data_IF_236472851661
#
_entry.id   IF_236472851661
#
_cell.length_a   1.000
_cell.length_b   1.000
_cell.length_c   1.000
_cell.angle_alpha   90.00
_cell.angle_beta   90.00
_cell.angle_gamma   90.00
#
_symmetry.space_group_name_H-M   'P 1'
#
loop_
_entity.id
_entity.type
_entity.pdbx_description
1 polymer ?
#
# COMPACT_ATOMS: atom_id res chain seq x y z
N UNK A 1 13.42 -34.33 -5.50
CA UNK A 1 12.94 -33.20 -5.24
C UNK A 1 14.09 -32.17 -6.16
N UNK A 2 13.26 -31.45 -6.74
CA UNK A 2 13.64 -30.76 -8.06
C UNK A 2 14.08 -29.06 -7.18
N UNK A 3 15.54 -28.78 -7.73
CA UNK A 3 16.25 -27.94 -7.47
C UNK A 3 15.87 -26.83 -8.26
N UNK A 4 15.12 -26.42 -8.62
CA UNK A 4 14.66 -25.38 -9.63
C UNK A 4 13.33 -24.89 -8.85
N UNK A 5 12.44 -25.43 -7.89
CA UNK A 5 11.84 -25.07 -7.13
C UNK A 5 12.01 -24.64 -5.90
N UNK A 6 12.89 -25.09 -5.21
CA UNK A 6 13.41 -24.45 -4.10
C UNK A 6 13.71 -23.21 -4.36
N UNK A 7 14.38 -22.79 -5.34
CA UNK A 7 14.92 -21.14 -5.59
C UNK A 7 14.25 -20.46 -5.27
N UNK A 8 12.83 -20.80 -5.75
CA UNK A 8 11.32 -19.82 -5.98
C UNK A 8 10.99 -19.64 -4.61
N UNK A 9 10.68 -20.60 -4.07
CA UNK A 9 10.66 -20.86 -2.68
C UNK A 9 11.20 -19.83 -1.87
N UNK A 10 12.68 -19.66 -1.63
CA UNK A 10 13.64 -19.22 -0.91
C UNK A 10 13.63 -18.01 -1.30
N UNK A 11 13.39 -17.20 -2.79
CA UNK A 11 13.57 -16.05 -3.22
C UNK A 11 12.20 -15.14 -2.38
N UNK A 12 10.75 -15.94 -2.47
CA UNK A 12 9.88 -15.55 -2.07
C UNK A 12 10.00 -14.82 -0.77
N UNK A 13 10.45 -15.87 -0.01
CA UNK A 13 10.22 -15.95 1.63
C UNK A 13 11.56 -14.70 2.01
N UNK A 14 12.58 -14.73 1.45
CA UNK A 14 13.62 -13.40 1.72
C UNK A 14 12.89 -12.33 1.13
N UNK A 15 12.24 -12.12 -0.26
CA UNK A 15 11.79 -10.89 -0.71
C UNK A 15 10.74 -10.82 0.18
N UNK A 16 9.67 -11.51 0.96
CA UNK A 16 8.69 -11.46 2.00
C UNK A 16 8.95 -11.13 3.21
N UNK A 17 10.12 -11.49 3.66
CA UNK A 17 11.07 -10.71 4.47
C UNK A 17 11.84 -9.24 4.79
N UNK A 18 11.73 -8.90 3.46
CA UNK A 18 12.83 -7.44 3.31
C UNK A 18 12.10 -6.81 3.14
N UNK A 19 10.01 -6.86 2.36
CA UNK A 19 9.56 -6.02 2.14
C UNK A 19 8.80 -6.19 3.94
N UNK A 20 8.56 -6.90 4.97
CA UNK A 20 8.53 -7.07 6.16
C UNK A 20 9.45 -5.95 7.03
N UNK A 21 10.59 -6.20 6.40
CA UNK A 21 12.17 -5.19 7.08
C UNK A 21 11.88 -3.61 7.06
N UNK A 22 11.27 -3.69 5.48
CA UNK A 22 11.20 -2.28 4.82
C UNK A 22 10.32 -1.62 5.18
N UNK A 23 8.88 -1.71 5.41
CA UNK A 23 8.12 -1.80 6.09
C UNK A 23 7.90 -1.06 7.63
N UNK A 24 8.87 -1.86 8.52
CA UNK A 24 9.40 -1.70 9.89
C UNK A 24 10.59 -0.17 9.74
N UNK A 25 11.26 -0.58 9.06
CA UNK A 25 12.82 1.00 8.55
C UNK A 25 11.81 1.89 8.10
N UNK A 26 10.94 1.59 7.59
CA UNK A 26 9.64 3.03 6.72
C UNK A 26 9.57 3.52 8.02
N UNK A 27 8.50 2.74 8.65
CA UNK A 27 8.13 2.98 10.42
C UNK A 27 8.88 3.79 11.41
N UNK A 28 10.05 3.22 11.30
CA UNK A 28 10.89 3.86 12.26
C UNK A 28 11.70 5.29 11.75
N UNK A 29 12.00 5.40 10.18
CA UNK A 29 12.30 6.97 9.75
C UNK A 29 11.47 7.77 10.01
N UNK A 30 9.81 7.30 9.65
CA UNK A 30 8.32 8.45 10.02
C UNK A 30 8.04 8.19 11.98
N UNK A 31 8.98 7.92 12.25
CA UNK A 31 8.78 7.13 13.93
C UNK A 31 8.16 8.92 14.55
N UNK A 32 8.34 10.04 14.06
CA UNK A 32 7.91 11.38 14.74
C UNK A 32 6.45 11.59 14.21
N UNK A 33 6.45 11.23 12.94
CA UNK A 33 5.39 11.39 12.72
C UNK A 33 4.22 9.83 12.75
N UNK A 34 4.63 8.93 13.36
CA UNK A 34 3.95 8.10 13.30
C UNK A 34 3.66 7.31 15.09
N UNK A 35 4.74 7.73 15.60
CA UNK A 35 4.64 7.45 17.31
C UNK A 35 3.90 9.03 18.30
N UNK A 36 4.36 10.30 17.55
CA UNK A 36 3.68 11.46 18.22
C UNK A 36 1.87 10.96 17.29
N UNK A 37 0.98 11.93 17.44
CA UNK A 37 -0.29 11.61 17.05
C UNK A 37 -1.05 10.74 17.21
N UNK A 38 -1.95 11.01 18.16
CA UNK A 38 -3.48 10.77 18.77
C UNK A 38 -3.90 12.60 19.14
N UNK A 39 -3.52 13.04 19.24
CA UNK A 39 -3.90 14.43 19.79
C UNK A 39 -2.63 15.42 20.39
N UNK A 40 -2.88 16.60 19.43
CA UNK A 40 -2.14 17.92 20.05
C UNK A 40 -0.92 17.71 21.23
N UNK A 41 -2.26 17.39 22.90
CA UNK A 41 -1.55 17.37 24.05
C UNK A 41 -0.62 16.35 23.99
N UNK A 42 -0.72 14.74 23.46
CA UNK A 42 0.05 14.05 23.37
C UNK A 42 1.42 15.12 23.01
N UNK A 43 1.82 15.30 21.76
CA UNK A 43 2.37 15.95 21.22
C UNK A 43 3.40 16.74 21.91
N UNK A 44 2.75 17.99 22.68
CA UNK A 44 3.36 18.88 23.69
C UNK A 44 3.81 18.01 25.07
N UNK A 45 3.07 17.15 25.66
CA UNK A 45 3.81 16.55 26.61
C UNK A 45 4.94 14.99 26.30
N UNK A 46 5.47 15.40 24.67
CA UNK A 46 6.91 14.60 24.30
C UNK A 46 7.15 15.60 23.82
N UNK A 47 7.31 16.41 24.25
CA UNK A 47 8.60 17.92 24.26
C UNK A 47 8.59 18.39 22.83
N UNK A 48 7.42 18.19 21.82
CA UNK A 48 7.34 18.59 20.24
C UNK A 48 6.30 20.07 20.65
N UNK A 49 6.63 20.90 21.65
CA UNK A 49 5.71 22.00 21.88
C UNK A 49 6.52 23.34 21.14
N UNK A 50 5.63 24.15 20.72
CA UNK A 50 6.05 25.82 19.89
C UNK A 50 6.37 26.63 20.63
N UNK A 51 7.64 27.50 20.75
CA UNK A 51 7.91 28.60 21.06
C UNK A 51 8.31 29.81 20.08
N UNK A 52 8.57 30.83 20.96
CA UNK A 52 8.93 31.94 19.47
C UNK A 52 10.70 31.55 19.25
N UNK A 53 11.14 30.36 19.97
CA UNK A 53 12.60 30.02 19.55
C UNK A 53 12.41 28.79 18.38
N UNK A 54 11.35 28.91 18.09
CA UNK A 54 10.94 27.69 16.96
C UNK A 54 10.66 28.55 15.82
N UNK A 55 10.35 30.16 15.97
CA UNK A 55 9.99 30.69 15.01
C UNK A 55 10.95 30.49 13.48
N UNK A 56 11.91 29.91 13.29
CA UNK A 56 12.81 30.25 12.26
C UNK A 56 12.60 28.74 11.60
N UNK A 57 12.44 27.55 11.81
CA UNK A 57 12.35 26.24 11.92
C UNK A 57 10.43 26.03 11.07
N UNK A 58 10.55 26.97 9.40
CA UNK A 58 9.36 26.48 8.99
C UNK A 58 9.28 25.17 8.55
N UNK A 59 9.92 24.47 8.36
CA UNK A 59 9.36 23.13 7.71
C UNK A 59 9.13 22.25 8.70
N UNK A 60 9.03 22.08 10.42
CA UNK A 60 8.32 21.58 11.49
C UNK A 60 6.95 21.62 12.08
N UNK A 61 6.27 20.78 12.56
CA UNK A 61 5.38 20.75 13.15
C UNK A 61 5.30 20.59 14.61
N UNK A 62 4.72 21.84 15.26
CA UNK A 62 5.12 21.98 16.82
C UNK A 62 3.15 21.74 17.51
N UNK A 63 3.32 21.52 18.71
CA UNK A 63 2.26 21.45 19.26
C UNK A 63 2.08 23.32 19.84
N UNK A 64 0.96 23.99 19.81
CA UNK A 64 1.17 24.89 20.92
C UNK A 64 -0.23 24.75 22.17
N UNK A 65 0.63 25.34 23.49
CA UNK A 65 -0.61 25.23 24.46
C UNK A 65 -1.03 26.76 24.20
N UNK A 66 -2.30 26.58 24.58
CA UNK A 66 -3.30 27.76 23.90
C UNK A 66 -4.11 27.97 25.25
N UNK A 67 -4.01 29.46 25.93
CA UNK A 67 -4.30 29.78 27.39
C UNK A 67 -5.54 30.53 27.24
N UNK A 68 -5.70 31.45 25.67
CA UNK A 68 -6.11 32.50 25.59
C UNK A 68 -6.38 32.57 24.02
N UNK A 69 -7.80 32.95 22.91
CA UNK A 69 -7.76 33.13 21.40
C UNK A 69 -8.66 34.12 21.28
N UNK A 70 -8.73 35.16 20.69
CA UNK A 70 -9.21 36.08 19.97
C UNK A 70 -9.31 36.20 18.46
N UNK A 71 -10.19 36.73 17.85
CA UNK A 71 -10.43 36.78 16.60
C UNK A 71 -10.24 38.55 16.57
N UNK A 72 -9.01 38.98 15.44
CA UNK A 72 -8.31 39.47 15.16
C UNK A 72 -9.65 40.57 14.31
N UNK A 73 -10.56 40.14 13.94
CA UNK A 73 -11.34 40.58 12.48
C UNK A 73 -10.61 40.56 11.06
N UNK A 74 -9.32 40.24 11.06
CA UNK A 74 -8.75 40.01 9.94
C UNK A 74 -9.13 38.79 9.49
N UNK A 75 -9.00 38.63 7.99
CA UNK A 75 -9.37 37.52 7.08
C UNK A 75 -8.98 37.85 5.69
N UNK A 76 -9.14 36.48 4.62
CA UNK A 76 -9.33 36.59 3.23
C UNK A 76 -11.19 37.19 2.90
N UNK A 77 -10.59 37.67 1.72
CA UNK A 77 -12.49 38.19 1.14
C UNK A 77 -13.33 36.56 1.02
N UNK A 78 -12.21 35.88 0.62
CA UNK A 78 -12.94 34.22 0.25
C UNK A 78 -13.39 33.81 1.49
N UNK A 79 -13.36 34.14 3.07
CA UNK A 79 -13.46 33.42 4.26
C UNK A 79 -13.24 31.91 4.51
N UNK A 80 -12.39 31.83 3.22
CA UNK A 80 -11.25 30.47 3.59
C UNK A 80 -10.32 30.36 4.95
N UNK A 81 -9.62 31.66 5.06
CA UNK A 81 -8.73 32.22 6.53
C UNK A 81 -9.02 32.83 7.14
N UNK A 82 -9.14 33.00 8.51
CA UNK A 82 -8.71 34.52 9.75
C UNK A 82 -7.70 34.51 10.25
N UNK A 83 -7.15 35.68 11.02
CA UNK A 83 -6.19 35.82 11.53
C UNK A 83 -6.92 35.92 13.41
N UNK A 84 -6.42 34.86 13.86
CA UNK A 84 -6.08 35.23 15.47
C UNK A 84 -5.11 35.36 16.26
N UNK A 85 -5.18 35.90 17.40
CA UNK A 85 -4.53 36.02 18.23
C UNK A 85 -4.72 34.80 19.72
N UNK A 86 -3.28 34.41 19.61
CA UNK A 86 -3.55 33.42 20.56
C UNK A 86 -2.28 33.59 21.94
N UNK A 87 -2.62 33.56 22.94
CA UNK A 87 -1.22 33.68 24.07
C UNK A 87 -1.11 32.25 24.35
N UNK A 88 0.32 31.83 24.09
CA UNK A 88 0.83 30.42 24.12
C UNK A 88 2.05 30.75 25.63
N UNK A 89 2.96 29.57 25.38
CA UNK A 89 3.68 29.66 27.00
C UNK A 89 4.74 30.82 26.54
N UNK A 90 5.28 31.50 25.92
CA UNK A 90 6.25 32.53 26.18
C UNK A 90 5.62 33.78 25.14
N UNK A 91 4.27 33.47 24.66
CA UNK A 91 4.32 35.27 24.00
C UNK A 91 2.61 35.14 23.48
N UNK A 92 2.37 35.63 22.72
CA UNK A 92 1.38 35.96 22.01
C UNK A 92 1.75 35.92 20.40
N UNK A 93 1.05 34.81 19.51
CA UNK A 93 1.08 34.75 18.29
C UNK A 93 0.22 35.13 17.40
N UNK A 94 0.02 35.64 16.34
CA UNK A 94 -0.76 35.44 15.36
C UNK A 94 -1.09 34.17 14.41
N UNK A 95 -2.04 33.55 14.37
CA UNK A 95 -2.65 31.80 13.91
C UNK A 95 -3.52 32.61 13.40
N UNK A 96 -2.99 31.73 11.82
CA UNK A 96 -4.14 31.49 10.30
C UNK A 96 -4.98 30.84 10.90
N UNK A 97 -6.33 30.61 10.51
CA UNK A 97 -6.89 28.77 10.72
C UNK A 97 -7.97 29.53 9.79
N UNK A 98 -9.08 28.16 9.45
CA UNK A 98 -10.18 28.19 9.02
C UNK A 98 -11.23 28.64 9.64
N UNK A 99 -11.89 29.59 9.47
CA UNK A 99 -13.24 30.18 10.62
C UNK A 99 -13.95 28.85 10.59
N UNK A 100 -14.58 28.55 9.41
CA UNK A 100 -15.83 27.14 9.34
C UNK A 100 -14.58 25.88 10.24
N UNK A 101 -13.46 26.01 10.65
CA UNK A 101 -12.80 24.61 11.17
C UNK A 101 -13.67 24.42 12.62
N UNK A 102 -14.39 22.86 12.94
CA UNK A 102 -15.20 22.80 14.10
C UNK A 102 -14.28 23.02 14.80
N UNK A 103 -12.87 22.48 14.85
CA UNK A 103 -12.24 22.41 16.58
C UNK A 103 -11.88 24.50 16.68
N UNK A 104 -11.59 25.17 15.63
CA UNK A 104 -10.90 26.72 15.98
C UNK A 104 -12.42 27.26 16.26
N UNK A 105 -13.79 27.12 15.74
CA UNK A 105 -14.80 27.47 15.79
C UNK A 105 -15.16 26.93 17.55
N UNK A 106 -14.89 25.86 17.91
CA UNK A 106 -15.12 25.28 19.52
C UNK A 106 -13.99 25.93 20.19
N UNK A 107 -12.69 26.37 20.06
CA UNK A 107 -11.82 26.95 20.94
C UNK A 107 -11.95 28.70 21.16
N UNK A 108 -12.32 29.15 20.04
CA UNK A 108 -13.00 30.69 19.70
C UNK A 108 -13.97 30.49 20.91
N UNK A 109 -14.81 29.95 20.68
CA UNK A 109 -16.31 29.52 21.23
C UNK A 109 -15.66 29.07 23.14
N UNK A 110 -14.82 28.33 23.10
CA UNK A 110 -14.47 28.04 25.08
C UNK A 110 -14.00 29.15 24.99
N UNK A 111 -12.82 29.71 24.85
CA UNK A 111 -12.32 30.79 25.58
C UNK A 111 -13.17 32.21 25.80
N UNK A 112 -14.10 32.50 24.74
CA UNK A 112 -14.65 33.46 24.93
C UNK A 112 -15.69 33.52 26.33
N UNK A 113 -16.59 32.27 25.97
CA UNK A 113 -16.97 31.44 27.22
C UNK A 113 -16.37 31.88 28.42
N UNK A 114 -15.14 31.23 28.32
CA UNK A 114 -14.42 31.44 30.15
C UNK A 114 -14.34 32.85 30.49
N UNK A 115 -14.19 33.52 29.82
CA UNK A 115 -13.35 35.03 29.83
C UNK A 115 -14.98 36.01 30.30
N UNK A 116 -16.29 35.28 30.01
CA UNK A 116 -17.76 35.96 30.47
C UNK A 116 -17.97 35.62 31.64
N UNK A 117 -17.42 34.58 32.30
CA UNK A 117 -18.15 33.81 33.51
C UNK A 117 -16.86 34.29 34.66
N UNK A 118 -17.28 34.12 35.68
CA UNK A 118 -16.76 34.57 37.31
C UNK A 118 -16.22 33.16 37.75
N UNK A 119 -14.68 32.79 38.14
CA UNK A 119 -14.12 31.74 38.03
C UNK A 119 -13.06 32.30 39.16
N UNK A 120 -13.41 31.15 39.96
CA UNK A 120 -11.82 31.70 41.27
C UNK A 120 -10.81 32.37 41.18
N UNK A 121 -10.22 33.06 41.83
CA UNK A 121 -8.82 33.24 41.48
C UNK A 121 -7.14 32.07 41.53
N UNK A 122 -7.70 31.11 42.15
CA UNK A 122 -7.50 29.93 42.35
C UNK A 122 -7.14 29.03 41.02
N UNK A 123 -8.61 29.04 40.68
CA UNK A 123 -8.51 28.38 39.07
C UNK A 123 -7.36 28.35 38.46
N UNK A 124 -6.89 27.17 38.12
CA UNK A 124 -5.49 27.12 36.82
C UNK A 124 -6.48 27.08 35.33
N UNK A 125 -5.78 28.34 34.51
CA UNK A 125 -6.26 29.06 33.40
C UNK A 125 -5.98 27.71 32.22
N UNK A 126 -7.35 27.58 32.05
CA UNK A 126 -7.67 26.24 30.95
C UNK A 126 -7.02 26.54 29.68
N UNK A 127 -6.37 25.41 29.32
CA UNK A 127 -5.27 24.88 28.38
C UNK A 127 -6.07 24.02 27.37
N UNK A 128 -5.38 24.61 25.99
CA UNK A 128 -5.86 23.68 24.92
C UNK A 128 -4.72 23.78 23.68
N UNK A 129 -4.98 22.38 23.12
CA UNK A 129 -3.45 22.25 22.09
C UNK A 129 -3.96 22.61 20.96
N UNK A 130 -3.08 22.87 20.12
CA UNK A 130 -3.22 23.11 18.66
C UNK A 130 -1.97 22.25 17.69
N UNK A 131 -1.71 21.85 16.79
CA UNK A 131 -0.84 21.07 16.10
C UNK A 131 -0.48 22.82 15.21
N UNK A 132 0.86 23.29 14.71
CA UNK A 132 0.82 24.20 14.46
C UNK A 132 2.37 24.18 13.36
N UNK A 133 2.29 25.29 12.09
CA UNK A 133 3.60 25.54 11.62
C UNK A 133 3.72 26.86 11.30
N UNK A 134 5.22 27.29 11.77
CA UNK A 134 5.42 29.03 11.92
C UNK A 134 5.38 28.89 10.56
N UNK A 135 5.07 30.56 10.34
CA UNK A 135 5.69 30.55 9.27
C UNK A 135 6.09 32.30 9.00
N UNK A 136 7.61 32.85 8.27
CA UNK A 136 7.84 34.14 7.84
C UNK A 136 7.24 35.06 7.86
N UNK A 137 6.85 35.93 8.33
CA UNK A 137 6.00 36.75 7.34
C UNK A 137 7.03 38.00 6.55
N UNK A 138 6.89 37.49 5.29
CA UNK A 138 7.29 38.30 4.25
C UNK A 138 7.22 39.12 3.60
N UNK A 139 5.66 39.41 4.16
CA UNK A 139 5.03 40.68 3.35
C UNK A 139 4.82 41.63 4.43
N UNK A 140 5.70 41.31 5.53
CA UNK A 140 5.36 42.69 6.71
C UNK A 140 3.33 43.15 6.92
N UNK A 141 2.74 42.12 6.36
CA UNK A 141 1.51 42.36 7.27
C UNK A 141 1.19 42.21 8.26
N UNK A 142 1.39 41.41 9.01
CA UNK A 142 1.57 41.15 10.59
C UNK A 142 1.64 42.65 11.46
N UNK A 143 3.06 43.25 10.94
CA UNK A 143 3.04 44.68 11.65
C UNK A 143 1.92 45.42 11.21
N UNK A 144 1.07 45.89 10.86
CA UNK A 144 0.19 46.19 10.30
C UNK A 144 -1.46 45.97 11.26
N UNK A 145 -1.67 44.94 11.21
CA UNK A 145 -2.87 43.73 12.16
C UNK A 145 -2.00 44.47 13.30
N UNK A 146 -1.03 44.37 13.63
CA UNK A 146 -0.29 44.11 14.92
C UNK A 146 -0.39 46.26 15.51
N UNK A 147 -0.21 46.70 14.45
CA UNK A 147 -0.42 48.30 15.15
C UNK A 147 -2.34 48.84 15.30
N UNK A 148 -2.91 47.74 14.76
CA UNK A 148 -4.70 47.52 14.64
C UNK A 148 -5.29 46.86 16.07
N UNK A 149 -4.35 46.08 16.60
CA UNK A 149 -4.47 44.97 17.72
C UNK A 149 -3.87 45.19 19.36
N UNK A 150 -2.98 46.29 18.78
CA UNK A 150 -2.14 46.70 19.97
C UNK A 150 -1.38 47.83 19.78
N UNK A 151 -2.14 48.76 19.31
CA UNK A 151 -2.05 50.52 18.74
C UNK A 151 -0.91 51.07 19.57
N UNK A 152 -0.55 51.03 21.09
CA UNK A 152 -0.30 51.38 22.11
C UNK A 152 1.11 50.96 22.02
N UNK A 153 1.40 49.70 21.20
CA UNK A 153 2.80 48.67 21.11
C UNK A 153 3.08 48.26 23.10
N UNK A 154 1.97 47.83 23.62
CA UNK A 154 1.57 47.23 25.07
C UNK A 154 2.19 45.90 25.16
N UNK A 155 1.88 45.02 24.47
CA UNK A 155 2.33 43.87 24.26
C UNK A 155 3.67 43.65 23.20
N UNK A 156 3.89 44.39 22.39
CA UNK A 156 5.08 44.31 21.69
C UNK A 156 6.21 45.05 22.15
N UNK A 157 6.14 45.81 23.10
CA UNK A 157 7.32 46.29 24.50
C UNK A 157 7.02 45.37 25.60
N UNK A 158 6.72 44.61 25.98
CA UNK A 158 7.22 43.64 26.54
C UNK A 158 8.69 42.54 26.94
N UNK A 159 8.79 42.01 27.55
CA UNK A 159 10.20 41.28 27.31
C UNK A 159 9.12 39.80 28.27
N UNK A 160 8.03 39.91 28.39
CA UNK A 160 7.55 38.77 28.97
C UNK A 160 6.17 38.70 28.36
N UNK A 161 5.46 37.31 27.81
CA UNK A 161 4.24 37.36 27.11
C UNK A 161 4.35 38.67 26.18
N UNK A 162 5.19 38.78 25.16
CA UNK A 162 5.64 39.59 23.67
C UNK A 162 4.82 39.43 22.67
N UNK A 163 4.09 40.28 22.16
CA UNK A 163 3.48 39.91 20.69
C UNK A 163 4.48 39.78 20.05
N UNK A 164 4.44 38.91 18.96
CA UNK A 164 5.80 38.51 18.27
C UNK A 164 4.45 38.53 17.08
N UNK A 165 5.42 39.60 15.96
CA UNK A 165 4.74 40.27 14.72
C UNK A 165 5.92 40.13 13.14
N UNK A 166 6.56 39.26 13.21
CA UNK A 166 7.99 39.11 12.62
C UNK A 166 7.45 37.66 11.92
N UNK A 167 6.67 36.45 12.72
CA UNK A 167 6.15 35.31 12.13
C UNK A 167 4.92 35.18 12.53
N UNK A 168 4.22 34.32 12.01
CA UNK A 168 2.71 33.51 12.09
C UNK A 168 2.49 32.31 12.29
N UNK A 169 1.67 31.55 13.16
CA UNK A 169 1.96 30.08 13.15
C UNK A 169 0.26 30.04 12.47
N UNK A 170 0.23 28.57 11.35
CA UNK A 170 -1.12 28.22 10.58
C UNK A 170 -1.49 27.23 11.65
N UNK A 171 -2.52 26.76 11.09
CA UNK A 171 -3.32 25.49 11.75
C UNK A 171 -3.25 24.18 11.14
N UNK A 172 -2.64 23.30 11.27
CA UNK A 172 -2.25 22.28 10.37
C UNK A 172 -3.11 20.68 11.54
N UNK A 173 -2.56 19.75 10.30
CA UNK A 173 -3.25 18.53 10.60
C UNK A 173 -2.50 17.50 10.09
N UNK A 174 -2.08 16.59 10.94
CA UNK A 174 -0.93 15.39 10.80
C UNK A 174 -1.83 13.92 10.55
N UNK A 175 -3.44 14.32 10.45
CA UNK A 175 -3.91 13.23 10.22
C UNK A 175 -3.72 12.56 8.87
N UNK A 176 -4.05 13.33 7.44
CA UNK A 176 -3.81 12.89 6.35
C UNK A 176 -2.47 12.21 6.09
N UNK A 177 -1.20 12.53 7.02
CA UNK A 177 0.21 12.30 6.87
C UNK A 177 0.26 11.24 7.56
N UNK A 178 0.25 11.08 8.61
CA UNK A 178 -0.09 9.49 9.64
C UNK A 178 -0.66 8.47 9.11
N UNK A 179 -2.10 9.11 8.40
CA UNK A 179 -2.64 7.80 7.71
C UNK A 179 -2.20 7.66 6.44
N UNK A 180 -1.68 8.15 5.83
CA UNK A 180 -0.79 8.15 4.57
C UNK A 180 0.35 7.19 4.84
N UNK A 181 1.12 7.24 6.40
CA UNK A 181 2.20 6.32 6.30
C UNK A 181 1.96 5.00 6.72
N UNK A 182 0.82 4.95 7.76
CA UNK A 182 0.45 3.81 8.49
C UNK A 182 0.16 3.34 7.13
N UNK A 183 -0.59 3.70 6.58
CA UNK A 183 -1.38 2.53 4.71
C UNK A 183 0.08 2.22 3.89
N UNK A 184 0.92 2.81 4.16
CA UNK A 184 1.95 2.46 3.37
C UNK A 184 2.79 1.27 4.00
N UNK A 185 2.95 1.55 5.35
CA UNK A 185 3.50 0.53 6.22
C UNK A 185 2.79 -0.85 6.26
N UNK A 186 1.77 -0.85 6.65
CA UNK A 186 0.83 -1.90 6.66
C UNK A 186 0.39 -2.66 5.12
N UNK A 187 0.42 -1.93 4.14
CA UNK A 187 0.44 -2.49 2.65
C UNK A 187 1.97 -3.16 2.59
N UNK A 188 2.79 -2.77 2.78
CA UNK A 188 3.88 -4.05 2.86
C UNK A 188 4.43 -4.67 3.41
N UNK A 189 3.75 -4.66 4.95
CA UNK A 189 3.51 -5.70 5.27
C UNK A 189 2.43 -6.83 5.27
N UNK A 190 1.78 -6.61 4.56
CA UNK A 190 0.12 -7.51 3.91
C UNK A 190 1.48 -8.29 3.16
N UNK A 191 1.57 -7.68 1.79
CA UNK A 191 2.19 -8.11 1.12
C UNK A 191 3.49 -9.13 1.25
N UNK A 192 4.33 -8.27 2.42
CA UNK A 192 5.45 -9.42 2.37
C UNK A 192 4.70 -10.39 3.09
N UNK A 193 3.83 -10.76 3.91
CA UNK A 193 2.93 -12.10 4.54
C UNK A 193 2.72 -12.18 3.52
N UNK A 194 1.68 -12.21 2.83
CA UNK A 194 1.21 -13.00 1.82
C UNK A 194 2.32 -13.61 0.61
N UNK A 195 3.61 -12.73 -0.08
CA UNK A 195 4.15 -13.56 -0.53
C UNK A 195 4.87 -14.74 0.17
N UNK A 196 5.36 -15.07 1.43
CA UNK A 196 5.55 -15.86 2.44
C UNK A 196 4.37 -17.07 2.45
N UNK A 197 2.97 -16.55 2.63
CA UNK A 197 1.83 -17.63 2.67
C UNK A 197 1.98 -18.46 1.00
N UNK A 198 2.08 -17.59 0.22
CA UNK A 198 2.24 -18.05 -1.14
C UNK A 198 2.96 -18.68 -1.19
N UNK A 199 4.52 -18.81 -0.80
CA UNK A 199 5.38 -19.52 -0.78
C UNK A 199 5.33 -21.28 -0.12
N UNK A 200 4.82 -21.04 1.03
CA UNK A 200 4.28 -21.89 1.63
C UNK A 200 3.42 -23.09 0.71
N UNK A 201 2.08 -22.68 0.21
CA UNK A 201 1.08 -23.05 0.18
C UNK A 201 1.61 -23.86 -1.58
N UNK A 202 2.56 -22.78 -2.19
CA UNK A 202 3.18 -23.57 -3.43
C UNK A 202 3.90 -24.95 -2.95
N UNK A 203 4.81 -24.39 -2.14
CA UNK A 203 5.93 -25.84 -1.56
C UNK A 203 5.20 -27.12 -1.25
N UNK A 204 3.65 -27.15 -0.42
CA UNK A 204 2.43 -27.95 -0.13
C UNK A 204 1.73 -28.49 -1.40
N UNK A 205 1.51 -27.85 -2.11
CA UNK A 205 0.60 -28.03 -3.21
C UNK A 205 1.65 -29.22 -4.75
N UNK A 206 2.98 -28.59 -4.33
CA UNK A 206 3.91 -29.11 -5.39
C UNK A 206 4.19 -30.33 -4.43
N UNK A 207 4.29 -31.11 -3.50
CA UNK A 207 4.64 -31.86 -2.82
C UNK A 207 3.65 -32.91 -2.95
N UNK A 208 2.26 -32.65 -3.24
CA UNK A 208 0.92 -33.41 -2.96
C UNK A 208 1.38 -33.90 -4.31
N UNK A 209 1.19 -33.10 -5.15
CA UNK A 209 1.33 -33.45 -7.29
C UNK A 209 2.37 -34.65 -7.26
N UNK A 210 3.06 -34.41 -6.81
CA UNK A 210 4.81 -35.25 -6.86
C UNK A 210 4.13 -36.60 -6.29
N UNK A 211 3.35 -36.55 -5.24
CA UNK A 211 2.95 -37.84 -4.92
C UNK A 211 2.33 -38.77 -5.46
N UNK A 212 1.03 -37.60 -6.21
CA UNK A 212 0.21 -38.38 -7.16
C UNK A 212 0.88 -38.69 -8.32
N UNK A 213 1.66 -38.26 -8.70
CA UNK A 213 2.82 -38.61 -9.98
C UNK A 213 3.43 -40.05 -9.66
N UNK A 214 3.92 -40.15 -8.54
CA UNK A 214 4.25 -41.38 -7.63
C UNK A 214 2.92 -42.63 -7.94
N UNK A 215 1.77 -42.07 -7.36
CA UNK A 215 0.87 -42.83 -7.24
C UNK A 215 0.54 -43.77 -8.98
N UNK A 216 0.85 -42.34 -10.02
CA UNK A 216 0.68 -42.86 -10.74
C UNK A 216 1.86 -43.61 -11.54
N UNK A 217 2.92 -43.93 -11.32
CA UNK A 217 3.63 -44.70 -12.13
C UNK A 217 4.81 -44.17 -10.73
N UNK A 218 5.41 -45.01 -9.88
CA UNK A 218 6.15 -45.50 -8.58
C UNK A 218 7.56 -45.43 -9.32
N UNK A 219 7.71 -45.70 -10.57
CA UNK A 219 9.31 -45.37 -10.83
C UNK A 219 9.72 -44.33 -11.13
N UNK A 220 9.11 -43.26 -10.62
CA UNK A 220 9.10 -41.58 -11.07
C UNK A 220 9.46 -41.34 -9.17
N UNK A 221 9.44 -42.22 -8.49
CA UNK A 221 9.70 -42.21 -7.27
C UNK A 221 11.10 -41.65 -7.51
N UNK A 222 11.84 -40.85 -6.76
CA UNK A 222 13.18 -40.10 -6.85
C UNK A 222 13.63 -39.72 -7.88
N UNK A 223 13.23 -40.65 -8.88
CA UNK A 223 13.59 -40.35 -10.16
C UNK A 223 13.06 -39.53 -11.40
N UNK A 224 12.20 -38.62 -11.01
CA UNK A 224 11.11 -37.53 -12.08
C UNK A 224 11.74 -37.22 -13.29
N UNK A 225 13.17 -37.34 -13.79
CA UNK A 225 13.69 -37.19 -14.60
C UNK A 225 13.62 -38.37 -15.99
N UNK A 226 13.16 -39.46 -15.39
CA UNK A 226 12.76 -40.33 -16.14
C UNK A 226 11.54 -40.49 -16.99
N UNK A 227 10.42 -39.22 -16.59
CA UNK A 227 9.96 -38.72 -17.99
C UNK A 227 10.25 -37.99 -19.31
N UNK A 228 11.82 -38.02 -19.26
CA UNK A 228 12.19 -37.57 -20.21
C UNK A 228 12.68 -38.77 -21.17
N UNK A 229 12.45 -39.82 -20.75
CA UNK A 229 12.32 -41.38 -21.64
C UNK A 229 11.41 -41.69 -22.23
N UNK A 230 10.49 -41.35 -20.80
CA UNK A 230 9.04 -42.33 -20.73
C UNK A 230 7.66 -41.95 -21.20
N UNK A 231 7.78 -40.33 -21.31
CA UNK A 231 6.77 -39.48 -21.96
C UNK A 231 6.30 -39.45 -22.67
N UNK A 232 4.84 -39.76 -23.31
CA UNK A 232 4.78 -39.11 -24.74
C UNK A 232 5.23 -38.38 -25.87
N UNK A 233 4.91 -37.06 -24.83
CA UNK A 233 5.74 -35.64 -25.01
C UNK A 233 6.60 -35.37 -24.12
N UNK A 234 7.46 -34.68 -24.63
CA UNK A 234 8.61 -34.17 -24.07
C UNK A 234 9.01 -32.86 -24.55
N UNK A 235 8.93 -31.61 -23.57
CA UNK A 235 9.37 -30.16 -24.14
C UNK A 235 10.42 -29.95 -22.67
N UNK A 236 11.47 -30.02 -22.67
CA UNK A 236 12.47 -29.44 -21.54
C UNK A 236 12.95 -28.04 -21.56
N UNK A 237 12.38 -27.90 -22.35
CA UNK A 237 12.54 -26.07 -22.87
C UNK A 237 11.39 -25.22 -21.48
N UNK A 238 10.45 -25.93 -21.65
CA UNK A 238 9.15 -25.39 -20.98
C UNK A 238 8.67 -26.25 -19.53
N UNK A 239 9.57 -27.30 -19.68
CA UNK A 239 9.41 -28.41 -18.11
C UNK A 239 7.92 -28.98 -18.71
N UNK A 240 7.73 -29.46 -20.02
CA UNK A 240 6.24 -30.12 -20.03
C UNK A 240 6.17 -31.27 -20.37
N UNK A 241 5.60 -31.97 -20.02
CA UNK A 241 5.54 -33.87 -20.22
C UNK A 241 4.19 -34.06 -20.81
N UNK A 242 3.83 -35.02 -21.65
CA UNK A 242 2.66 -35.65 -21.60
C UNK A 242 2.97 -37.01 -21.04
N UNK A 243 1.99 -37.35 -20.41
CA UNK A 243 2.37 -38.95 -19.70
C UNK A 243 1.27 -39.59 -19.24
N UNK A 244 0.77 -41.10 -19.63
CA UNK A 244 -0.38 -41.74 -18.61
C UNK A 244 -1.61 -40.23 -19.01
N UNK A 245 -1.92 -40.06 -20.45
CA UNK A 245 -2.91 -38.54 -20.04
C UNK A 245 -3.16 -37.61 -19.41
N UNK A 246 -1.82 -37.28 -18.67
CA UNK A 246 -1.50 -36.69 -17.86
C UNK A 246 -0.62 -35.51 -18.40
N UNK A 247 -1.02 -34.00 -18.36
CA UNK A 247 -0.14 -33.04 -19.05
C UNK A 247 0.29 -32.55 -17.35
N UNK A 248 1.89 -32.89 -17.33
CA UNK A 248 3.23 -32.88 -16.10
C UNK A 248 3.28 -31.16 -16.58
N UNK A 249 3.52 -30.57 -15.61
CA UNK A 249 4.34 -29.14 -15.74
C UNK A 249 5.57 -29.18 -14.60
N UNK A 250 6.84 -29.08 -14.84
CA UNK A 250 7.67 -28.96 -13.86
C UNK A 250 8.17 -27.87 -14.48
N UNK A 251 8.04 -26.90 -14.54
CA UNK A 251 8.28 -25.21 -14.39
C UNK A 251 9.00 -24.80 -13.10
N UNK A 252 9.98 -23.43 -13.84
CA UNK A 252 10.72 -22.75 -12.54
C UNK A 252 9.64 -21.93 -11.20
N UNK A 253 8.10 -22.42 -12.02
CA UNK A 253 6.96 -21.63 -11.10
C UNK A 253 6.47 -22.51 -10.29
N UNK A 254 6.73 -23.77 -10.65
CA UNK A 254 6.08 -24.86 -9.87
C UNK A 254 5.75 -26.21 -10.31
N UNK A 255 5.00 -27.10 -9.72
CA UNK A 255 5.34 -28.59 -9.90
C UNK A 255 3.19 -28.49 -10.07
N UNK A 256 3.03 -28.77 -11.65
CA UNK A 256 1.68 -28.61 -11.78
C UNK A 256 0.97 -30.47 -12.57
N UNK A 257 -0.06 -30.85 -12.12
CA UNK A 257 -0.53 -32.13 -13.12
C UNK A 257 -1.84 -32.05 -13.42
N UNK A 258 -1.91 -32.35 -14.60
CA UNK A 258 -3.69 -32.32 -15.30
C UNK A 258 -3.99 -33.48 -15.64
N UNK A 259 -4.95 -33.78 -15.39
CA UNK A 259 -5.57 -34.99 -15.89
C UNK A 259 -6.43 -34.34 -17.50
N UNK A 260 -5.52 -35.30 -18.47
CA UNK A 260 -5.93 -34.47 -19.93
C UNK A 260 -7.23 -35.65 -20.69
N UNK A 261 -7.66 -36.31 -20.02
CA UNK A 261 -9.11 -36.67 -20.08
C UNK A 261 -10.43 -36.22 -19.77
N UNK A 262 -10.24 -35.12 -18.88
CA UNK A 262 -10.70 -34.36 -18.25
C UNK A 262 -10.76 -32.60 -18.71
N UNK A 263 -9.94 -32.27 -19.97
CA UNK A 263 -9.51 -31.62 -20.27
C UNK A 263 -10.73 -30.86 -21.24
N UNK A 264 -11.38 -29.68 -21.08
CA UNK A 264 -12.48 -28.89 -21.61
C UNK A 264 -11.55 -28.12 -22.54
N UNK A 265 -10.98 -26.78 -21.62
CA UNK A 265 -10.86 -25.93 -23.16
C UNK A 265 -9.03 -26.03 -22.61
N UNK A 266 -8.33 -25.99 -23.60
CA UNK A 266 -7.15 -25.43 -22.85
C UNK A 266 -6.49 -24.24 -24.74
N UNK A 267 -5.77 -22.80 -23.94
CA UNK A 267 -5.21 -21.96 -24.38
C UNK A 267 -3.98 -21.31 -24.06
N UNK A 268 -2.77 -20.93 -24.33
CA UNK A 268 -2.56 -19.96 -23.76
C UNK A 268 -2.38 -18.17 -24.30
N UNK A 269 -1.75 -18.09 -22.81
CA UNK A 269 -2.03 -16.26 -22.44
C UNK A 269 -0.99 -16.13 -22.79
N UNK A 270 -0.12 -14.74 -23.64
CA UNK A 270 0.84 -14.11 -23.85
C UNK A 270 0.84 -12.57 -23.37
N UNK A 271 1.26 -12.60 -21.95
CA UNK A 271 1.72 -11.13 -21.37
C UNK A 271 3.07 -10.71 -21.46
N UNK A 272 2.69 -9.56 -21.86
CA UNK A 272 3.71 -8.38 -22.60
C UNK A 272 3.81 -7.38 -21.82
N UNK A 273 5.00 -7.78 -20.99
CA UNK A 273 5.30 -6.27 -19.60
C UNK A 273 5.84 -5.33 -20.62
N UNK A 274 5.45 -4.06 -20.69
CA UNK A 274 6.16 -3.07 -21.28
C UNK A 274 6.37 -1.22 -20.14
N UNK A 275 7.36 -1.24 -21.00
CA UNK A 275 8.11 0.08 -20.37
C UNK A 275 7.92 1.34 -20.63
N UNK A 276 7.31 2.74 -19.96
CA UNK A 276 6.42 3.83 -20.42
C UNK A 276 5.54 3.25 -21.67
N UNK A 277 5.26 2.26 -21.70
CA UNK A 277 3.97 1.60 -22.27
C UNK A 277 4.12 0.93 -23.78
N UNK A 278 5.47 1.31 -24.69
CA UNK A 278 5.85 1.28 -25.73
C UNK A 278 7.03 0.14 -25.46
N UNK A 279 7.94 -0.03 -24.76
CA UNK A 279 8.85 -0.85 -25.17
C UNK A 279 8.89 -2.31 -23.89
N UNK A 280 8.41 -3.18 -25.13
CA UNK A 280 8.33 -4.64 -24.58
C UNK A 280 9.45 -5.17 -23.28
N UNK A 281 9.50 -5.12 -22.11
CA UNK A 281 10.82 -5.06 -21.53
C UNK A 281 11.16 -6.82 -21.34
N UNK A 282 9.54 -7.30 -20.78
CA UNK A 282 9.26 -9.03 -20.92
C UNK A 282 7.90 -9.56 -21.33
N UNK A 283 7.99 -10.88 -21.72
CA UNK A 283 7.16 -11.69 -22.18
C UNK A 283 7.06 -12.82 -21.21
N UNK A 284 5.58 -13.64 -20.92
CA UNK A 284 5.35 -14.36 -19.71
C UNK A 284 4.27 -14.77 -20.70
N UNK A 285 4.51 -16.22 -20.64
CA UNK A 285 4.13 -17.33 -21.64
C UNK A 285 3.53 -18.13 -20.56
N UNK A 286 1.76 -17.90 -20.72
CA UNK A 286 1.16 -19.12 -19.49
C UNK A 286 0.05 -20.19 -20.35
N UNK A 287 -0.38 -20.88 -19.48
CA UNK A 287 -1.54 -21.81 -20.11
C UNK A 287 -2.37 -21.72 -19.03
N UNK A 288 -4.05 -21.36 -19.95
CA UNK A 288 -4.96 -21.40 -19.27
C UNK A 288 -5.48 -23.14 -19.53
N UNK A 289 -5.21 -23.78 -18.60
CA UNK A 289 -6.27 -24.97 -18.50
C UNK A 289 -7.46 -24.91 -18.11
N UNK A 290 -8.56 -25.46 -18.68
CA UNK A 290 -10.07 -25.33 -17.72
C UNK A 290 -10.28 -26.95 -17.76
N UNK A 291 -10.65 -27.63 -16.81
CA UNK A 291 -11.30 -28.96 -16.47
C UNK A 291 -12.21 -29.29 -15.72
N UNK A 292 -13.21 -30.49 -16.02
CA UNK A 292 -14.57 -30.54 -15.30
C UNK A 292 -14.16 -31.72 -14.58
N UNK A 293 -13.94 -31.56 -13.64
CA UNK A 293 -13.96 -32.83 -11.99
C UNK A 293 -15.07 -32.30 -11.26
N UNK A 294 -15.41 -33.53 -10.40
CA UNK A 294 -15.98 -33.65 -9.39
C UNK A 294 -17.47 -32.94 -9.63
N UNK A 295 -17.97 -32.56 -11.12
CA UNK A 295 -19.09 -32.40 -11.31
C UNK A 295 -18.80 -30.73 -11.23
N UNK A 296 -17.47 -30.00 -11.69
CA UNK A 296 -17.39 -28.77 -11.57
C UNK A 296 -16.21 -28.38 -12.60
N UNK A 297 -16.50 -26.88 -13.03
CA UNK A 297 -15.26 -26.62 -13.90
C UNK A 297 -14.17 -26.00 -12.98
N UNK A 298 -12.69 -26.30 -13.24
CA UNK A 298 -11.61 -25.85 -12.69
C UNK A 298 -10.88 -25.21 -13.45
N UNK A 299 -11.09 -23.65 -13.35
CA UNK A 299 -10.24 -22.94 -14.28
C UNK A 299 -9.07 -22.55 -13.69
N UNK A 300 -7.67 -22.81 -13.90
CA UNK A 300 -6.11 -22.46 -14.08
C UNK A 300 -5.46 -22.01 -14.91
N UNK A 301 -4.82 -21.20 -14.73
CA UNK A 301 -3.70 -20.15 -15.50
C UNK A 301 -2.36 -20.86 -14.22
N UNK A 302 -1.35 -21.22 -15.47
CA UNK A 302 -0.21 -22.00 -15.27
C UNK A 302 0.92 -21.10 -15.94
N UNK A 303 1.94 -21.01 -15.24
CA UNK A 303 2.79 -20.18 -15.77
C UNK A 303 3.97 -20.94 -16.39
N UNK A 304 3.96 -20.86 -17.61
CA UNK A 304 5.27 -22.14 -18.09
C UNK A 304 6.70 -20.99 -18.16
N UNK A 305 6.82 -20.19 -19.02
CA UNK A 305 8.11 -19.56 -18.89
C UNK A 305 8.49 -18.05 -19.10
N UNK A 306 9.31 -17.30 -19.08
CA UNK A 306 9.41 -16.22 -19.18
C UNK A 306 10.33 -15.58 -20.45
N UNK A 307 10.68 -16.74 -21.08
CA UNK A 307 12.16 -16.90 -22.02
C UNK A 307 11.07 -16.00 -23.62
N UNK A 308 11.24 -15.04 -23.96
CA UNK A 308 10.88 -14.41 -25.62
C UNK A 308 10.72 -15.04 -26.33
N UNK A 309 11.76 -16.39 -26.38
CA UNK A 309 11.94 -17.64 -27.77
C UNK A 309 11.16 -18.92 -27.48
N UNK A 310 9.75 -19.01 -26.29
CA UNK A 310 9.25 -19.86 -26.07
C UNK A 310 7.99 -20.43 -26.70
N UNK A 311 7.76 -18.93 -27.51
CA UNK A 311 6.41 -19.06 -28.29
C UNK A 311 6.34 -20.48 -29.08
N UNK A 312 6.99 -20.77 -30.47
CA UNK A 312 7.22 -22.10 -30.86
C UNK A 312 6.94 -23.54 -30.04
N UNK A 313 7.53 -23.32 -29.17
CA UNK A 313 7.52 -24.65 -27.87
C UNK A 313 6.17 -24.57 -27.47
N UNK A 314 5.60 -23.47 -26.93
CA UNK A 314 3.95 -23.70 -26.44
C UNK A 314 3.28 -23.73 -27.56
N UNK A 315 3.49 -23.10 -28.84
CA UNK A 315 2.38 -23.99 -30.00
C UNK A 315 2.55 -25.13 -30.29
N UNK A 316 3.59 -26.05 -30.05
CA UNK A 316 3.95 -26.88 -30.04
C UNK A 316 3.24 -28.27 -29.39
N UNK A 317 3.00 -28.04 -28.10
CA UNK A 317 3.05 -28.25 -26.84
C UNK A 317 1.38 -28.14 -26.59
N UNK A 318 0.51 -27.11 -27.04
CA UNK A 318 -0.79 -27.19 -27.72
C UNK A 318 -1.09 -28.06 -28.08
N UNK A 319 -1.29 -27.99 -29.45
CA UNK A 319 -0.84 -28.64 -31.34
C UNK A 319 -0.69 -30.32 -30.70
N UNK A 320 0.43 -30.49 -30.20
CA UNK A 320 0.54 -32.12 -29.52
C UNK A 320 -1.07 -32.27 -28.82
N UNK A 321 -1.33 -31.87 -27.73
CA UNK A 321 -2.59 -31.72 -26.64
C UNK A 321 -3.83 -32.12 -27.91
N UNK A 322 -3.81 -30.87 -29.00
CA UNK A 322 -5.26 -30.66 -29.46
C UNK A 322 -5.26 -31.94 -30.86
N UNK A 323 -4.30 -32.23 -31.39
CA UNK A 323 -4.01 -33.51 -31.93
C UNK A 323 -4.80 -35.23 -31.39
N UNK A 324 -4.02 -35.11 -29.85
CA UNK A 324 -4.40 -36.43 -29.08
C UNK A 324 -5.59 -36.37 -28.14
N UNK A 325 -6.06 -35.44 -27.69
CA UNK A 325 -7.61 -35.03 -27.09
C UNK A 325 -7.94 -34.25 -27.83
N UNK A 326 -9.05 -34.91 -28.50
CA UNK A 326 -9.56 -33.76 -29.91
C UNK A 326 -11.06 -33.72 -29.19
N UNK A 327 -11.67 -34.24 -27.80
CA UNK A 327 -12.70 -33.62 -27.41
C UNK A 327 -12.50 -32.66 -26.34
N UNK A 328 -11.29 -31.61 -26.52
CA UNK A 328 -10.65 -30.65 -25.74
C UNK A 328 -10.94 -29.53 -26.42
N UNK A 329 -11.27 -27.86 -26.73
CA UNK A 329 -11.55 -27.06 -27.27
C UNK A 329 -9.78 -26.51 -26.85
N UNK A 330 -9.44 -26.05 -28.07
CA UNK A 330 -8.01 -25.68 -28.02
C UNK A 330 -8.15 -24.41 -29.20
N UNK A 331 -7.09 -23.33 -28.41
CA UNK A 331 -7.06 -21.95 -28.83
C UNK A 331 -8.25 -20.86 -28.13
N UNK A 332 -7.59 -19.77 -28.66
CA UNK A 332 -8.53 -18.62 -28.02
C UNK A 332 -9.13 -17.86 -28.60
N UNK A 333 -10.42 -18.49 -29.22
CA UNK A 333 -11.67 -17.79 -30.68
C UNK A 333 -12.93 -17.66 -30.01
N UNK A 334 -13.44 -17.27 -30.74
CA UNK A 334 -15.00 -16.23 -30.34
C UNK A 334 -16.06 -17.55 -30.46
N UNK A 335 -15.44 -18.73 -31.06
CA UNK A 335 -16.56 -19.91 -30.99
C UNK A 335 -15.99 -20.38 -30.00
N UNK A 336 -14.27 -20.84 -29.71
CA UNK A 336 -13.89 -21.64 -28.60
C UNK A 336 -14.40 -21.42 -27.17
N UNK A 337 -14.55 -19.68 -27.29
CA UNK A 337 -15.35 -18.98 -26.09
C UNK A 337 -16.92 -19.29 -25.89
N UNK A 338 -17.58 -19.11 -26.71
CA UNK A 338 -19.06 -19.83 -27.00
C UNK A 338 -19.03 -20.97 -26.56
N UNK A 339 -18.42 -22.02 -27.05
CA UNK A 339 -18.40 -23.65 -27.06
C UNK A 339 -18.31 -23.93 -25.28
N UNK A 340 -17.57 -23.39 -24.76
CA UNK A 340 -17.12 -23.22 -23.11
C UNK A 340 -18.38 -22.63 -22.90
N UNK A 341 -18.81 -21.55 -22.84
CA UNK A 341 -19.81 -20.77 -22.04
C UNK A 341 -21.05 -22.15 -22.14
N UNK A 342 -21.37 -22.26 -23.12
CA UNK A 342 -22.28 -23.20 -23.33
C UNK A 342 -22.29 -24.15 -22.60
N UNK A 343 -20.99 -25.26 -22.47
CA UNK A 343 -20.86 -26.05 -21.99
C UNK A 343 -21.00 -25.78 -20.44
N UNK A 344 -20.20 -24.80 -20.03
CA UNK A 344 -20.67 -24.74 -18.22
C UNK A 344 -22.20 -24.32 -18.35
N UNK A 345 -22.95 -23.83 -18.96
CA UNK A 345 -24.52 -23.91 -18.85
C UNK A 345 -24.65 -25.07 -18.55
N UNK A 346 -24.78 -25.94 -19.56
CA UNK A 346 -25.50 -27.49 -20.04
C UNK A 346 -24.61 -27.94 -18.36
N UNK A 347 -23.75 -27.43 -17.86
CA UNK A 347 -23.09 -28.82 -16.85
C UNK A 347 -23.25 -27.79 -15.13
N UNK A 348 -24.37 -26.71 -15.14
CA UNK A 348 -24.77 -26.03 -14.23
C UNK A 348 -25.79 -27.01 -13.05
#
# INVERSE_FOLDING_TARGET
MNFKSKSTFIANILIGIALILGGIFYAMYNKEVLLTFNSAEKMYNDGYYFTSAASNDTESIYSLAIYDMLDTGYGTDDGKSEVYTVFGDDGLYFLEANPNNAKIKAMVEFFDKYASEEHPDDEPLPVRYLMVEPHTDSTSILSTIADKVDPDSTFRNREEGKLYDDFYISQTSLTKNIAFHLAVTLVLMVIGVGMIIVAFTRKSKNADTYEKLCELDEKLRDNINELDNIADYVDKSLGAYVYKNHLILNTKFGFDMFNLNNLVWLYHNITRHKMYAVITVGIDYALQINMFEDGRCREQRVMLTNNKKAEDAVVSLITYIGMNYPNALIGFTPETQQAYREFKQSHR
#
